data_IF_663249978468
#
_entry.id   IF_663249978468
#
_cell.length_a   1.000
_cell.length_b   1.000
_cell.length_c   1.000
_cell.angle_alpha   90.00
_cell.angle_beta   90.00
_cell.angle_gamma   90.00
#
_symmetry.space_group_name_H-M   'P 1'
#
loop_
_entity.id
_entity.type
_entity.pdbx_description
1 polymer ?
#
# COMPACT_ATOMS: atom_id res chain seq x y z
N UNK A 1 4.57 -0.95 6.59
CA UNK A 1 4.45 -2.57 6.76
C UNK A 1 2.57 -2.85 6.42
N UNK A 2 2.92 -3.98 6.03
CA UNK A 2 1.73 -4.50 6.30
C UNK A 2 1.04 -5.33 7.60
N UNK A 3 -0.10 -5.76 7.66
CA UNK A 3 -0.63 -6.43 8.79
C UNK A 3 0.02 -7.39 9.70
N UNK A 4 0.79 -7.70 8.86
CA UNK A 4 1.91 -9.15 9.55
C UNK A 4 3.20 -8.66 10.11
N UNK A 5 3.63 -7.30 9.80
CA UNK A 5 4.47 -6.53 10.22
C UNK A 5 6.11 -6.22 9.36
N UNK A 6 5.56 -7.04 7.80
CA UNK A 6 6.41 -6.85 6.69
C UNK A 6 6.72 -5.83 6.67
N UNK A 7 8.20 -5.22 6.19
CA UNK A 7 8.19 -3.56 5.54
C UNK A 7 8.24 -3.88 4.21
N UNK A 8 7.30 -2.71 3.64
CA UNK A 8 7.02 -2.13 2.71
C UNK A 8 8.13 -1.13 1.82
N UNK A 9 8.08 -1.20 0.60
CA UNK A 9 8.75 -0.36 0.22
C UNK A 9 7.80 0.61 -1.26
N UNK A 10 7.94 1.89 -1.63
CA UNK A 10 7.58 2.31 -2.41
C UNK A 10 8.02 3.48 -2.96
N UNK A 11 7.35 3.73 -4.69
CA UNK A 11 8.00 4.19 -5.48
C UNK A 11 7.48 5.07 -7.04
N UNK A 12 7.87 5.85 -7.42
CA UNK A 12 6.66 5.98 -8.94
C UNK A 12 7.08 5.07 -10.04
N UNK A 13 5.86 4.38 -10.33
CA UNK A 13 5.76 3.16 -11.81
C UNK A 13 6.99 3.95 -12.90
N UNK A 14 6.90 5.15 -13.12
CA UNK A 14 7.53 6.06 -14.52
C UNK A 14 7.50 7.28 -14.42
N UNK A 15 8.44 7.88 -14.95
CA UNK A 15 8.32 9.61 -15.34
C UNK A 15 6.99 10.44 -15.21
N UNK A 16 6.10 9.65 -16.11
CA UNK A 16 4.63 9.63 -16.43
C UNK A 16 3.64 9.60 -15.14
N UNK A 17 4.07 8.80 -14.15
CA UNK A 17 3.99 8.76 -12.68
C UNK A 17 2.88 7.51 -12.67
N UNK A 18 2.33 6.76 -11.50
CA UNK A 18 2.11 5.69 -11.23
C UNK A 18 2.73 5.34 -9.91
N UNK A 19 1.85 4.66 -9.08
CA UNK A 19 2.67 4.22 -7.85
C UNK A 19 2.55 2.74 -7.99
N UNK A 20 4.19 2.45 -7.66
CA UNK A 20 4.56 0.58 -7.34
C UNK A 20 4.96 0.28 -5.79
N UNK A 21 4.48 -0.64 -5.39
CA UNK A 21 4.92 -1.07 -3.77
C UNK A 21 5.97 -2.47 -4.18
N UNK A 22 6.44 -2.75 -3.32
CA UNK A 22 6.73 -4.18 -3.17
C UNK A 22 7.19 -4.09 -1.41
N UNK A 23 7.37 -5.37 -1.33
CA UNK A 23 8.21 -5.85 0.06
C UNK A 23 9.93 -5.22 0.15
N UNK A 24 10.34 -4.91 0.98
CA UNK A 24 11.43 -4.53 1.04
C UNK A 24 12.63 -5.34 0.57
N UNK A 25 12.42 -6.74 0.69
CA UNK A 25 12.98 -8.48 0.63
C UNK A 25 12.88 -8.59 -0.65
N UNK A 26 11.87 -8.49 -1.42
CA UNK A 26 11.31 -8.74 -2.86
C UNK A 26 12.39 -8.33 -3.83
N UNK A 27 13.21 -8.90 -4.79
CA UNK A 27 13.60 -8.33 -5.79
C UNK A 27 12.38 -7.60 -7.00
N UNK A 28 13.47 -6.90 -7.48
CA UNK A 28 13.05 -5.86 -8.63
C UNK A 28 11.78 -5.88 -9.68
N UNK A 29 12.10 -7.25 -9.61
CA UNK A 29 11.11 -7.79 -10.91
C UNK A 29 9.85 -8.16 -10.33
N UNK A 30 9.68 -8.30 -9.09
CA UNK A 30 8.42 -8.48 -8.59
C UNK A 30 7.36 -7.34 -7.99
N UNK A 31 8.07 -5.86 -8.48
CA UNK A 31 7.22 -4.58 -8.65
C UNK A 31 5.72 -4.65 -8.57
N UNK A 32 4.71 -4.23 -7.83
CA UNK A 32 3.08 -4.38 -7.84
C UNK A 32 2.95 -2.91 -8.23
N UNK A 33 2.31 -3.01 -9.53
CA UNK A 33 1.90 -1.22 -9.62
C UNK A 33 0.07 -1.10 -9.43
N UNK A 34 0.01 -0.12 -8.70
CA UNK A 34 -1.32 0.13 -7.92
C UNK A 34 -1.93 1.59 -8.06
N UNK A 35 -3.40 2.25 -8.01
CA UNK A 35 -3.52 3.35 -7.51
C UNK A 35 -3.16 3.59 -6.04
N UNK A 36 -3.09 2.66 -5.29
CA UNK A 36 -2.79 3.28 -3.84
C UNK A 36 -2.75 1.58 -3.20
N UNK A 37 -2.00 1.82 -1.53
CA UNK A 37 -1.60 1.16 -0.62
C UNK A 37 -2.10 1.37 0.79
N UNK A 38 -3.04 0.42 0.95
CA UNK A 38 -3.58 0.62 2.75
C UNK A 38 -2.29 0.22 3.15
N UNK A 39 -1.44 0.57 4.25
CA UNK A 39 -0.91 -0.19 5.10
C UNK A 39 -0.68 0.07 6.55
N UNK A 40 0.82 0.30 7.37
CA UNK A 40 0.69 0.89 8.71
C UNK A 40 1.91 1.71 8.24
N UNK A 41 2.13 2.72 8.87
CA UNK A 41 3.03 3.69 9.71
C UNK A 41 2.81 3.83 11.05
N UNK A 42 3.33 3.27 11.74
CA UNK A 42 3.80 2.97 13.49
C UNK A 42 2.27 2.28 14.09
N UNK A 43 1.94 1.72 13.46
CA UNK A 43 0.61 0.85 13.78
C UNK A 43 -0.56 1.36 13.64
N UNK A 44 -0.88 2.83 12.59
CA UNK A 44 -1.58 3.77 12.09
C UNK A 44 -2.12 3.16 10.48
N UNK A 45 -3.56 2.96 10.31
CA UNK A 45 -3.61 2.51 9.02
C UNK A 45 -3.71 4.25 8.23
N UNK A 46 -3.09 4.07 7.15
CA UNK A 46 -2.20 4.98 6.45
C UNK A 46 -2.86 4.96 4.29
N UNK A 47 -3.18 5.40 4.43
CA UNK A 47 -3.14 4.72 2.35
C UNK A 47 -1.74 5.85 2.29
N UNK A 48 -1.58 5.05 1.03
CA UNK A 48 -0.17 5.66 0.09
C UNK A 48 -0.59 5.57 -1.19
N UNK A 49 -0.57 6.72 -1.38
CA UNK A 49 -0.41 7.05 -3.09
C UNK A 49 0.27 8.49 -3.76
N UNK A 50 0.31 7.88 -5.36
CA UNK A 50 1.05 9.08 -6.06
C UNK A 50 0.75 10.04 -5.63
N UNK A 51 1.97 11.65 -5.28
CA UNK A 51 1.37 12.38 -5.48
C UNK A 51 1.52 13.31 -6.36
N UNK A 52 0.51 14.35 -6.01
CA UNK A 52 0.49 15.45 -7.61
C UNK A 52 1.82 15.69 -7.94
N UNK A 53 2.86 15.83 -7.71
CA UNK A 53 4.17 16.15 -8.08
C UNK A 53 5.04 15.45 -8.10
N UNK A 54 4.94 14.52 -8.65
CA UNK A 54 5.72 13.34 -8.83
C UNK A 54 6.24 12.48 -7.72
N UNK A 55 5.82 12.78 -6.53
CA UNK A 55 6.22 12.18 -5.70
C UNK A 55 5.34 10.84 -4.78
N UNK A 56 5.65 10.12 -3.43
CA UNK A 56 4.30 9.26 -3.24
C UNK A 56 4.43 9.94 -1.90
N UNK A 57 2.87 10.10 -1.21
CA UNK A 57 2.37 10.82 -0.41
C UNK A 57 1.76 9.64 0.54
N UNK A 58 2.13 9.77 2.03
CA UNK A 58 1.62 8.71 3.51
C UNK A 58 0.38 9.41 3.59
N UNK A 59 -0.87 8.98 4.29
CA UNK A 59 -1.75 10.15 4.38
C UNK A 59 -2.50 9.14 5.47
N UNK A 60 -3.37 10.03 6.03
CA UNK A 60 -4.40 8.85 7.44
C UNK A 60 -5.36 8.56 6.22
N UNK A 61 -5.94 7.07 6.55
CA UNK A 61 -7.10 6.78 6.08
C UNK A 61 -8.18 7.28 6.39
N UNK A 62 -9.19 7.43 5.37
CA UNK A 62 -10.42 8.68 5.45
C UNK A 62 -11.78 7.50 5.37
N UNK A 63 -13.11 7.99 5.29
CA UNK A 63 -14.08 7.30 4.97
C UNK A 63 -14.17 6.76 3.67
N UNK A 64 -14.22 8.01 3.11
CA UNK A 64 -14.40 8.16 1.41
C UNK A 64 -13.37 7.11 0.97
N UNK A 65 -12.00 6.99 1.48
CA UNK A 65 -10.51 5.44 0.69
C UNK A 65 -11.30 4.66 0.93
N UNK A 66 -12.11 3.91 2.35
CA UNK A 66 -12.78 3.09 2.16
C UNK A 66 -13.83 2.85 1.28
N UNK A 67 -14.29 3.75 0.62
CA UNK A 67 -15.66 3.65 -0.60
C UNK A 67 -15.15 3.64 -1.81
N UNK A 68 -13.66 3.56 -2.02
CA UNK A 68 -13.75 3.56 -3.65
C UNK A 68 -14.19 1.72 -4.34
N UNK A 69 -14.28 2.36 -5.36
CA UNK A 69 -15.12 0.47 -5.96
C UNK A 69 -13.37 -0.33 -6.15
N UNK A 70 -13.71 -1.54 -6.02
CA UNK A 70 -12.73 -2.56 -6.08
C UNK A 70 -11.95 -2.57 -7.37
N UNK A 71 -12.99 -1.55 -8.29
CA UNK A 71 -12.23 -1.70 -9.96
C UNK A 71 -11.14 -0.10 -10.22
N UNK A 72 -10.56 0.61 -8.72
CA UNK A 72 -9.93 0.96 -8.24
C UNK A 72 -8.58 0.46 -7.65
N UNK A 73 -7.56 -0.17 -8.70
CA UNK A 73 -6.17 -0.90 -7.78
C UNK A 73 -5.64 -0.48 -6.48
N UNK A 74 -6.61 -0.14 -5.49
CA UNK A 74 -6.20 0.01 -4.12
C UNK A 74 -5.79 -1.34 -3.51
N UNK A 75 -4.75 -1.35 -2.86
CA UNK A 75 -4.33 -3.08 -2.31
C UNK A 75 -5.00 -2.64 -0.55
N UNK A 76 -5.35 -3.33 -0.24
CA UNK A 76 -5.53 -3.19 1.38
C UNK A 76 -4.26 -4.34 2.25
N UNK A 77 -3.56 -3.89 2.53
CA UNK A 77 -2.11 -4.67 2.98
C UNK A 77 -2.43 -5.24 4.53
N UNK A 78 -3.38 -4.39 4.74
CA UNK A 78 -3.63 -4.42 6.66
C UNK A 78 -4.81 -5.47 7.26
N UNK A 79 -5.31 -6.28 6.05
CA UNK A 79 -6.53 -7.36 6.39
C UNK A 79 -5.88 -8.30 6.39
N UNK A 80 -4.59 -8.86 5.93
CA UNK A 80 -3.87 -10.21 5.94
C UNK A 80 -3.04 -10.53 7.52
N UNK A 81 -4.36 -10.54 8.50
CA UNK A 81 -3.99 -11.50 9.42
C UNK A 81 -4.34 -13.22 9.15
N UNK A 82 -3.11 -13.44 9.61
CA UNK A 82 -3.36 -15.00 9.58
C UNK A 82 -4.69 -15.39 10.51
N UNK A 83 -5.93 -16.06 10.56
CA UNK A 83 -6.27 -16.59 11.37
C UNK A 83 -5.57 -17.36 12.46
N UNK A 84 -5.23 -16.47 14.09
CA UNK A 84 -4.52 -17.49 14.57
C UNK A 84 -5.67 -18.97 14.86
N UNK A 85 -5.68 -19.80 14.39
CA UNK A 85 -5.98 -21.25 14.71
C UNK A 85 -5.80 -21.34 16.74
N UNK A 86 -6.61 -21.10 17.31
CA UNK A 86 -6.71 -21.40 18.70
C UNK A 86 -6.41 -22.17 18.58
N UNK A 87 -5.26 -22.69 20.16
CA UNK A 87 -5.03 -23.81 20.41
C UNK A 87 -6.33 -25.23 20.92
#
# INVERSE_FOLDING_TARGET
>A
MDGTGRPLTFGNASVTGGLYWNYVEAPASELQTCLGVICLINGRRVIVREARFGGVVAEPLTANDLRLPDNQHVIDLTRNRPRSTEC
#
